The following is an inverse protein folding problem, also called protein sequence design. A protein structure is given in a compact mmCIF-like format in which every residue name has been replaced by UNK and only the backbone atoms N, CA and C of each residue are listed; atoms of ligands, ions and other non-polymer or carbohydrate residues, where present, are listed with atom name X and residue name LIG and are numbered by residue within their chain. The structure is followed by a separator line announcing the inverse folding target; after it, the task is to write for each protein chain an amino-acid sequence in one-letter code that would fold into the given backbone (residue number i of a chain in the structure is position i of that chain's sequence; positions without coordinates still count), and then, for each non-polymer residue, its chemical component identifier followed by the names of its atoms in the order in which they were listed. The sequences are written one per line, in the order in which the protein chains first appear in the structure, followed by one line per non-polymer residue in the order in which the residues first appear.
data_IF_002684617351
#
_entry.id   IF_002684617351
#
_cell.length_a   1.000
_cell.length_b   1.000
_cell.length_c   1.000
_cell.angle_alpha   90.00
_cell.angle_beta   90.00
_cell.angle_gamma   90.00
#
_symmetry.space_group_name_H-M   'P 1'
#
loop_
_entity.id
_entity.type
_entity.pdbx_description
1 polymer ?
#
# COMPACT_ATOMS: atom_id res chain seq x y z
N UNK A 1 -13.11 -10.86 16.72
CA UNK A 1 -13.97 -10.78 17.51
C UNK A 1 -15.23 -11.34 17.60
N UNK A 2 -15.67 -11.80 18.76
CA UNK A 2 -16.99 -12.39 18.85
C UNK A 2 -18.29 -11.42 18.76
N UNK A 3 -19.69 -12.22 18.15
CA UNK A 3 -20.57 -11.30 18.37
C UNK A 3 -21.03 -10.64 19.98
N UNK A 4 -20.67 -11.59 20.51
CA UNK A 4 -20.94 -10.98 21.96
C UNK A 4 -20.13 -9.95 22.57
N UNK A 5 -19.24 -9.91 22.11
CA UNK A 5 -18.38 -8.63 22.62
C UNK A 5 -18.97 -7.16 21.69
N UNK A 6 -18.86 -7.89 20.37
CA UNK A 6 -20.06 -6.71 19.79
C UNK A 6 -20.92 -6.19 20.28
N UNK A 7 -22.29 -7.15 20.69
CA UNK A 7 -23.18 -6.72 21.69
C UNK A 7 -22.54 -5.89 22.70
N UNK A 8 -22.05 -6.11 23.71
CA UNK A 8 -21.62 -5.52 24.81
C UNK A 8 -21.15 -4.20 24.56
N UNK A 9 -20.71 -3.88 23.65
CA UNK A 9 -19.80 -2.49 23.61
C UNK A 9 -20.65 -1.93 22.21
N UNK A 10 -21.60 -2.20 21.69
CA UNK A 10 -22.63 -2.01 20.74
C UNK A 10 -22.16 -1.60 19.32
N UNK A 11 -21.20 -2.97 18.89
CA UNK A 11 -20.75 -2.55 17.47
C UNK A 11 -21.73 -2.94 16.83
N UNK A 12 -21.54 -2.46 15.54
CA UNK A 12 -22.57 -3.63 14.12
C UNK A 12 -21.95 -4.35 13.32
N UNK A 13 -20.24 -3.87 13.33
CA UNK A 13 -19.72 -4.79 12.26
C UNK A 13 -18.34 -4.81 12.96
N UNK A 14 -17.32 -5.71 12.25
CA UNK A 14 -15.96 -5.87 13.28
C UNK A 14 -15.23 -4.39 12.68
N UNK A 15 -13.93 -4.05 13.56
CA UNK A 15 -13.39 -3.06 13.24
C UNK A 15 -12.69 -3.41 12.07
N UNK A 16 -12.37 -4.23 11.87
CA UNK A 16 -11.32 -4.74 9.85
C UNK A 16 -12.16 -4.21 9.16
N UNK A 17 -13.64 -4.23 9.26
CA UNK A 17 -14.42 -3.87 7.91
C UNK A 17 -15.29 -2.55 8.16
N UNK A 18 -14.77 -1.79 8.70
CA UNK A 18 -14.72 -0.27 9.31
C UNK A 18 -14.86 0.49 7.66
N UNK A 19 -14.80 1.32 7.15
CA UNK A 19 -14.90 2.16 5.52
C UNK A 19 -13.37 2.97 5.95
N UNK A 20 -13.21 3.73 5.14
CA UNK A 20 -11.83 3.79 4.74
C UNK A 20 -11.78 5.33 5.37
N UNK A 21 -10.76 5.25 6.43
CA UNK A 21 -10.64 7.15 7.32
C UNK A 21 -9.69 7.72 6.10
N UNK A 22 -10.14 9.05 5.34
CA UNK A 22 -9.11 9.62 4.30
C UNK A 22 -8.77 10.93 5.58
N UNK A 23 -7.41 10.89 5.17
CA UNK A 23 -6.85 12.22 5.90
C UNK A 23 -6.41 13.10 4.83
N UNK A 24 -5.86 14.31 5.03
CA UNK A 24 -5.44 15.27 4.19
C UNK A 24 -4.33 15.09 3.52
N UNK A 25 -3.01 14.06 3.89
CA UNK A 25 -1.83 13.85 3.55
C UNK A 25 -2.73 12.72 2.24
N UNK A 26 -3.42 11.70 2.42
CA UNK A 26 -3.32 11.13 1.28
C UNK A 26 -4.78 11.81 0.28
N UNK A 27 -5.52 12.78 0.52
CA UNK A 27 -6.23 13.64 -0.63
C UNK A 27 -4.92 14.50 -1.46
N UNK A 28 -3.96 14.49 -0.35
CA UNK A 28 -2.37 15.93 -1.15
C UNK A 28 -1.85 14.63 -1.93
N UNK A 29 -1.44 12.93 -1.96
CA UNK A 29 -0.69 11.89 -2.20
C UNK A 29 -1.45 12.17 -3.76
N UNK A 30 -3.00 11.27 -3.50
CA UNK A 30 -3.83 11.32 -4.72
C UNK A 30 -3.64 12.04 -5.80
N UNK A 31 -3.72 13.36 -5.42
CA UNK A 31 -3.39 14.48 -6.36
C UNK A 31 -2.17 14.59 -7.05
N UNK A 32 -0.88 14.22 -6.18
CA UNK A 32 0.49 14.48 -6.64
C UNK A 32 0.75 13.31 -7.77
N UNK A 33 0.07 12.00 -7.46
CA UNK A 33 0.01 10.73 -8.12
C UNK A 33 -0.19 10.95 -9.44
N UNK A 34 -1.81 11.20 -9.74
CA UNK A 34 -2.54 11.40 -10.46
C UNK A 34 -1.79 12.63 -11.31
N UNK A 35 -1.09 13.60 -10.95
CA UNK A 35 -0.33 14.80 -11.79
C UNK A 35 1.01 14.12 -12.26
N UNK A 36 1.70 13.05 -11.24
CA UNK A 36 2.80 12.50 -11.80
C UNK A 36 2.43 11.19 -13.01
N UNK A 37 1.67 10.10 -13.10
CA UNK A 37 0.54 9.29 -14.22
C UNK A 37 0.63 10.48 -15.16
N UNK A 38 0.18 11.46 -15.05
CA UNK A 38 0.17 12.71 -16.32
C UNK A 38 1.38 12.52 -17.34
N UNK A 39 2.28 12.82 -16.54
CA UNK A 39 4.24 13.27 -16.97
C UNK A 39 4.32 11.67 -17.38
N UNK A 40 4.17 10.58 -16.99
CA UNK A 40 4.75 9.58 -17.18
C UNK A 40 5.88 9.43 -16.40
N UNK A 41 6.44 7.82 -16.27
CA UNK A 41 7.51 7.13 -16.52
C UNK A 41 7.53 6.39 -14.34
N UNK A 42 8.25 6.28 -13.62
CA UNK A 42 8.05 5.23 -12.85
C UNK A 42 7.79 6.16 -11.36
N UNK A 43 6.66 5.82 -10.93
CA UNK A 43 6.16 6.25 -9.66
C UNK A 43 6.23 5.19 -8.21
N UNK A 44 7.01 5.12 -7.69
CA UNK A 44 6.89 4.76 -6.32
C UNK A 44 6.30 4.89 -5.29
N UNK A 45 5.49 4.45 -4.92
CA UNK A 45 4.79 4.82 -3.36
C UNK A 45 5.45 3.71 -1.80
N UNK A 46 5.45 4.06 -1.18
CA UNK A 46 6.61 3.06 -0.34
C UNK A 46 5.71 3.67 1.28
N UNK A 47 5.61 2.48 1.97
CA UNK A 47 5.43 2.44 3.63
C UNK A 47 5.33 1.49 4.17
N UNK A 48 5.47 1.78 5.60
CA UNK A 48 5.40 0.29 6.19
C UNK A 48 4.04 -0.50 6.66
N UNK A 49 4.31 -1.68 6.51
CA UNK A 49 3.49 -3.06 7.37
C UNK A 49 2.25 -2.38 7.72
N UNK A 50 1.27 -2.30 7.41
CA UNK A 50 0.28 -2.11 7.69
C UNK A 50 -0.65 -0.81 7.91
N UNK A 51 0.01 -0.08 7.34
CA UNK A 51 -0.49 1.43 6.69
C UNK A 51 -1.48 1.56 5.77
N UNK A 52 -2.05 0.82 5.31
CA UNK A 52 -2.87 0.66 4.58
C UNK A 52 -2.80 1.06 2.78
N UNK A 53 -1.72 1.11 2.52
CA UNK A 53 -0.84 0.68 0.83
C UNK A 53 -1.79 0.30 -0.17
N UNK A 54 -2.52 -1.13 0.32
CA UNK A 54 -2.52 -2.02 -0.61
C UNK A 54 -4.52 -0.81 -0.51
N UNK A 55 -5.19 -0.85 0.25
CA UNK A 55 -6.24 -0.24 0.22
C UNK A 55 -6.74 1.36 -0.30
N UNK A 56 -5.45 2.08 0.11
CA UNK A 56 -5.30 3.05 -0.82
C UNK A 56 -4.55 3.08 -1.85
N UNK A 57 -4.27 1.69 -2.36
CA UNK A 57 -3.78 1.65 -3.67
C UNK A 57 -5.07 1.50 -5.19
N UNK A 58 -5.90 0.97 -3.93
CA UNK A 58 -7.24 0.50 -5.05
C UNK A 58 -8.01 1.29 -4.94
N UNK A 59 -8.41 2.49 -3.73
CA UNK A 59 -8.58 3.35 -3.86
C UNK A 59 -8.41 4.95 -5.29
N UNK A 60 -6.83 4.94 -5.18
CA UNK A 60 -6.30 5.76 -6.10
C UNK A 60 -6.70 5.29 -7.74
N UNK A 61 -6.38 3.55 -7.82
CA UNK A 61 -7.04 2.95 -8.90
C UNK A 61 -8.95 3.17 -9.46
N UNK A 62 -9.49 3.45 -8.29
CA UNK A 62 -11.03 3.90 -8.37
C UNK A 62 -11.15 5.24 -8.62
N UNK A 63 -10.47 5.85 -7.81
CA UNK A 63 -10.42 7.12 -8.51
C UNK A 63 -9.84 7.97 -9.46
N UNK A 64 -9.40 7.24 -10.14
CA UNK A 64 -8.20 7.39 -11.46
C UNK A 64 -9.42 6.83 -12.87
N UNK A 65 -9.96 5.83 -12.40
CA UNK A 65 -10.27 5.02 -13.60
C UNK A 65 -12.26 5.75 -13.76
N UNK A 66 -12.86 6.21 -12.64
CA UNK A 66 -13.98 6.86 -12.22
C UNK A 66 -14.01 8.55 -13.31
N UNK A 67 -12.63 9.23 -12.81
CA UNK A 67 -12.68 10.25 -14.19
C UNK A 67 -12.21 10.12 -15.15
N UNK A 68 -12.09 8.49 -15.86
CA UNK A 68 -12.03 8.26 -17.10
C UNK A 68 -10.63 8.79 -18.01
N UNK A 69 -9.46 9.71 -17.81
CA UNK A 69 -9.14 10.26 -18.04
C UNK A 69 -7.47 9.83 -18.14
N UNK A 70 -7.55 8.55 -17.21
CA UNK A 70 -6.50 7.69 -17.38
C UNK A 70 -7.10 6.51 -17.48
N UNK A 71 -6.14 5.25 -18.43
CA UNK A 71 -6.42 4.07 -18.57
C UNK A 71 -6.14 3.31 -17.62
N UNK A 72 -6.29 2.40 -16.87
CA UNK A 72 -5.66 1.56 -15.69
C UNK A 72 -5.30 0.01 -16.25
N UNK A 73 -4.21 -0.12 -15.79
CA UNK A 73 -3.99 -1.79 -16.28
C UNK A 73 -2.94 -2.23 -14.54
N UNK A 74 -3.44 -3.59 -14.46
CA UNK A 74 -3.10 -4.32 -13.09
C UNK A 74 -2.43 -5.90 -13.28
N UNK A 75 -1.25 -5.43 -12.94
CA UNK A 75 -0.09 -6.89 -12.47
C UNK A 75 -1.58 -7.46 -11.78
N UNK A 76 -1.70 -8.69 -12.47
CA UNK A 76 -2.69 -9.57 -11.43
C UNK A 76 -2.18 -10.85 -10.84
N UNK A 77 -0.32 -10.92 -10.90
CA UNK A 77 0.91 -11.72 -10.68
C UNK A 77 0.07 -11.88 -9.33
N UNK A 78 -0.34 -13.18 -9.13
CA UNK A 78 -0.32 -13.71 -7.23
C UNK A 78 1.49 -13.94 -6.49
N UNK A 79 1.95 -14.20 -7.47
CA UNK A 79 3.24 -14.62 -6.82
C UNK A 79 4.34 -13.58 -7.83
N UNK A 80 4.71 -12.82 -7.07
CA UNK A 80 5.48 -11.01 -7.21
C UNK A 80 6.98 -11.20 -7.57
N UNK A 81 7.70 -12.77 -6.80
CA UNK A 81 9.01 -12.76 -7.68
C UNK A 81 8.78 -13.35 -9.08
N UNK A 82 7.97 -14.07 -9.31
CA UNK A 82 7.69 -14.77 -10.84
C UNK A 82 7.41 -13.56 -11.95
N UNK A 83 6.81 -12.46 -11.66
CA UNK A 83 6.90 -10.75 -12.20
C UNK A 83 7.82 -10.48 -13.43
N UNK A 84 7.73 -11.06 -14.61
CA UNK A 84 8.86 -10.57 -15.56
C UNK A 84 8.52 -9.50 -16.54
N UNK A 85 8.86 -9.19 -17.26
CA UNK A 85 8.60 -8.00 -18.45
C UNK A 85 7.65 -8.53 -19.34
N UNK A 86 7.69 -10.11 -19.53
CA UNK A 86 6.64 -10.56 -20.46
C UNK A 86 5.26 -10.71 -19.87
N UNK A 87 5.45 -10.73 -18.43
CA UNK A 87 4.07 -10.81 -17.86
C UNK A 87 3.22 -9.29 -17.76
N UNK A 88 4.07 -8.52 -17.46
CA UNK A 88 3.58 -7.19 -17.14
C UNK A 88 3.28 -6.42 -19.40
N UNK A 89 3.94 -6.67 -19.92
CA UNK A 89 3.36 -6.83 -21.47
C UNK A 89 1.69 -7.53 -21.34
N UNK A 90 1.83 -8.36 -21.48
CA UNK A 90 0.75 -9.46 -21.44
C UNK A 90 -0.20 -8.89 -20.72
N UNK A 91 -0.12 -8.16 -19.16
CA UNK A 91 -1.25 -7.38 -18.37
C UNK A 91 -1.65 -6.17 -18.95
N UNK A 92 -0.98 -5.69 -19.69
CA UNK A 92 -0.81 -4.05 -20.17
C UNK A 92 -1.47 -4.53 -21.60
N UNK A 93 -1.58 -5.78 -22.73
CA UNK A 93 -1.75 -5.79 -24.27
C UNK A 93 -3.46 -6.40 -23.15
N UNK A 94 -3.71 -7.40 -22.59
CA UNK A 94 -4.99 -7.68 -21.82
C UNK A 94 -5.71 -6.88 -21.42
N UNK A 95 -4.97 -5.46 -20.91
CA UNK A 95 -6.46 -4.82 -20.51
C UNK A 95 -6.62 -3.65 -21.53
N UNK A 96 -5.57 -3.67 -22.26
CA UNK A 96 -5.71 -2.26 -23.11
C UNK A 96 -6.47 -2.46 -24.88
N UNK A 97 -6.07 -3.83 -25.15
CA UNK A 97 -6.39 -4.33 -26.52
C UNK A 97 -7.99 -4.37 -26.55
N UNK A 98 -8.15 -3.90 -27.85
CA UNK A 98 -9.49 -4.02 -28.47
C UNK A 98 -9.62 -5.25 -29.51
N UNK A 99 -11.04 -5.80 -29.61
CA UNK A 99 -11.17 -6.91 -30.47
C UNK A 99 -10.35 -6.80 -31.75
N UNK A 100 -10.66 -5.55 -31.92
CA UNK A 100 -9.52 -5.48 -33.34
C UNK A 100 -8.05 -5.62 -33.52
N UNK A 101 -7.64 -5.87 -32.20
CA UNK A 101 -5.99 -5.46 -32.10
C UNK A 101 -5.72 -7.10 -31.82
N UNK A 102 -6.36 -8.17 -32.25
CA UNK A 102 -6.22 -9.61 -32.81
C UNK A 102 -4.95 -9.99 -31.44
N UNK A 103 -4.64 -11.20 -31.77
CA UNK A 103 -3.60 -11.87 -30.50
C UNK A 103 -2.11 -11.15 -29.81
N UNK A 104 -1.96 -11.63 -28.93
CA UNK A 104 -0.90 -10.89 -28.44
C UNK A 104 0.22 -11.48 -29.34
N UNK A 105 1.75 -10.97 -29.92
CA UNK A 105 2.49 -11.79 -30.18
C UNK A 105 3.29 -12.20 -29.77
N UNK A 106 3.58 -13.32 -29.80
CA UNK A 106 5.01 -14.67 -29.62
C UNK A 106 6.34 -13.89 -29.49
N UNK A 107 6.45 -13.27 -30.59
CA UNK A 107 8.07 -12.63 -30.95
C UNK A 107 8.25 -11.68 -29.95
N UNK A 108 9.54 -11.17 -28.97
CA UNK A 108 10.03 -10.36 -28.74
C UNK A 108 9.19 -8.82 -29.33
N UNK A 109 10.04 -8.72 -30.32
CA UNK A 109 9.98 -7.39 -30.73
C UNK A 109 9.04 -7.12 -31.56
N UNK A 110 8.40 -8.34 -32.05
CA UNK A 110 6.47 -7.69 -32.21
C UNK A 110 5.79 -7.34 -31.36
N UNK A 111 5.94 -7.65 -30.24
CA UNK A 111 5.15 -7.53 -28.86
C UNK A 111 5.71 -5.87 -28.92
N UNK A 112 6.68 -5.61 -28.58
CA UNK A 112 7.32 -4.51 -27.98
C UNK A 112 6.35 -3.09 -29.19
N UNK A 113 6.94 -3.76 -30.23
CA UNK A 113 5.69 -2.72 -31.39
C UNK A 113 4.76 -2.54 -31.09
N UNK A 114 3.67 -3.52 -31.17
CA UNK A 114 2.49 -3.76 -30.67
C UNK A 114 2.13 -3.26 -29.92
N UNK A 115 2.67 -3.14 -28.46
CA UNK A 115 1.98 -2.49 -27.18
C UNK A 115 2.68 -1.08 -27.52
N UNK A 116 3.57 -0.49 -28.13
CA UNK A 116 3.63 0.87 -28.87
C UNK A 116 3.02 1.44 -29.47
N UNK A 117 2.17 0.69 -30.55
CA UNK A 117 1.11 0.94 -31.41
C UNK A 117 -0.10 0.73 -30.78
N UNK A 118 -0.33 -0.27 -29.79
CA UNK A 118 -1.73 0.11 -28.44
C UNK A 118 -1.53 1.40 -28.24
N UNK A 119 -0.53 1.87 -27.61
CA UNK A 119 -0.89 2.84 -26.58
C UNK A 119 -0.66 3.87 -27.61
N UNK A 120 -0.17 4.26 -28.25
CA UNK A 120 -0.13 5.14 -29.46
C UNK A 120 -1.54 5.61 -29.42
N UNK A 121 -1.87 4.67 -29.76
CA UNK A 121 -3.92 5.12 -30.47
C UNK A 121 -4.02 5.07 -29.51
N UNK A 122 -4.18 5.46 -27.74
CA UNK A 122 -4.80 5.69 -26.82
C UNK A 122 -4.50 7.32 -26.45
N UNK A 123 -5.51 7.73 -27.30
CA UNK A 123 -5.73 9.11 -26.30
C UNK A 123 -5.44 9.33 -25.13
N UNK A 124 -5.14 8.94 -24.49
CA UNK A 124 -5.35 8.74 -22.57
C UNK A 124 -3.50 7.87 -21.94
N UNK A 125 -3.17 8.77 -21.06
CA UNK A 125 -2.52 8.14 -20.48
C UNK A 125 -2.80 6.87 -19.87
N UNK A 126 -1.54 6.32 -19.97
CA UNK A 126 -1.46 4.63 -19.23
C UNK A 126 -1.16 4.53 -17.85
N UNK A 127 -1.64 3.98 -17.18
CA UNK A 127 -0.98 3.48 -15.61
C UNK A 127 -1.19 2.16 -15.36
N UNK A 128 0.29 1.43 -15.02
CA UNK A 128 0.20 0.42 -14.73
C UNK A 128 0.40 0.45 -13.62
N UNK A 129 0.04 -0.76 -12.59
CA UNK A 129 0.06 -0.67 -11.17
C UNK A 129 0.78 -2.02 -10.65
N UNK A 130 1.64 -2.10 -9.88
CA UNK A 130 2.01 -3.29 -9.47
C UNK A 130 2.53 -2.75 -7.74
N UNK A 131 1.39 -3.78 -7.03
CA UNK A 131 1.87 -4.11 -5.67
C UNK A 131 2.64 -4.70 -5.31
N UNK A 132 3.08 -4.97 -3.72
CA UNK A 132 4.09 -5.52 -3.86
C UNK A 132 5.59 -5.58 -4.56
N UNK A 133 5.70 -4.34 -5.03
CA UNK A 133 6.86 -4.27 -5.72
C UNK A 133 8.32 -4.47 -4.66
N UNK A 134 8.21 -4.49 -3.67
CA UNK A 134 9.84 -4.59 -2.96
C UNK A 134 9.69 -6.45 -3.30
N UNK A 135 9.16 -7.11 -3.85
CA UNK A 135 9.36 -9.09 -4.27
C UNK A 135 9.73 -8.78 -5.40
N UNK A 136 9.99 -7.91 -6.39
CA UNK A 136 10.37 -7.96 -7.77
C UNK A 136 11.78 -8.17 -7.79
N UNK A 137 11.99 -8.98 -8.79
CA UNK A 137 13.42 -9.08 -8.76
C UNK A 137 14.54 -7.70 -9.90
N UNK A 138 15.53 -7.72 -9.26
CA UNK A 138 16.18 -6.48 -10.03
C UNK A 138 16.25 -6.22 -11.35
N UNK A 139 16.75 -7.38 -12.29
CA UNK A 139 15.85 -7.34 -13.59
C UNK A 139 14.47 -6.86 -13.85
N UNK A 140 13.60 -7.71 -13.18
CA UNK A 140 12.20 -6.73 -13.68
C UNK A 140 12.12 -5.29 -13.42
N UNK A 141 12.66 -4.95 -12.62
CA UNK A 141 13.14 -2.93 -12.37
C UNK A 141 13.72 -2.14 -13.41
N UNK A 142 14.86 -2.98 -13.89
CA UNK A 142 15.61 -2.86 -14.75
C UNK A 142 14.41 -2.76 -16.26
N UNK A 143 14.26 -3.86 -15.88
CA UNK A 143 12.88 -4.14 -17.79
C UNK A 143 12.17 -2.69 -17.40
N UNK A 144 11.32 -2.52 -16.26
CA UNK A 144 10.20 -1.00 -16.24
C UNK A 144 10.89 0.00 -16.94
N UNK A 145 12.32 0.32 -16.74
CA UNK A 145 12.52 1.46 -17.65
C UNK A 145 12.90 1.16 -19.32
N UNK A 146 13.17 0.06 -19.71
CA UNK A 146 12.91 0.08 -20.87
C UNK A 146 11.75 -0.31 -21.63
N UNK A 147 10.73 -0.56 -20.43
CA UNK A 147 8.91 -0.80 -21.03
C UNK A 147 8.82 1.06 -21.38
N UNK A 148 9.64 2.06 -20.52
CA UNK A 148 8.83 3.36 -20.21
C UNK A 148 9.70 3.95 -21.54
N UNK A 149 10.92 3.89 -22.02
CA UNK A 149 11.70 4.07 -22.72
C UNK A 149 11.12 4.02 -23.97
N UNK A 150 10.94 2.60 -24.20
CA UNK A 150 9.88 2.31 -25.63
C UNK A 150 8.91 2.69 -25.61
N UNK A 151 7.41 3.02 -24.79
CA UNK A 151 6.94 4.05 -25.09
C UNK A 151 7.03 5.50 -24.86
N UNK A 152 8.04 6.04 -24.60
CA UNK A 152 8.44 7.68 -24.67
C UNK A 152 8.90 7.66 -25.96
N UNK A 153 9.38 6.89 -26.98
CA UNK A 153 9.91 6.98 -28.25
C UNK A 153 8.60 7.34 -29.27
N UNK A 154 7.28 7.05 -28.67
CA UNK A 154 6.25 7.28 -29.22
C UNK A 154 5.19 8.26 -28.83
N UNK A 155 3.92 9.01 -29.49
CA UNK A 155 3.60 10.00 -28.68
C UNK A 155 2.46 9.23 -27.72
N UNK A 156 2.66 8.76 -27.19
CA UNK A 156 2.32 8.02 -25.63
C UNK A 156 2.54 8.03 -24.32
N UNK A 157 1.91 8.41 -23.31
CA UNK A 157 2.46 8.03 -22.05
C UNK A 157 1.98 7.10 -21.18
N UNK A 158 3.13 6.42 -20.95
CA UNK A 158 2.70 5.37 -19.74
C UNK A 158 3.39 5.63 -18.25
N UNK A 159 3.23 5.10 -17.57
CA UNK A 159 3.39 5.60 -16.11
C UNK A 159 3.26 4.20 -15.28
N UNK A 160 4.21 3.62 -15.02
CA UNK A 160 4.74 2.50 -13.75
C UNK A 160 4.23 2.88 -12.57
N UNK A 161 3.23 2.53 -11.98
CA UNK A 161 2.84 2.75 -10.09
C UNK A 161 3.35 1.45 -9.44
N UNK A 162 4.72 1.23 -8.86
CA UNK A 162 4.94 0.10 -8.20
C UNK A 162 5.00 0.73 -6.46
N UNK A 163 4.15 0.22 -5.71
CA UNK A 163 3.93 0.16 -4.84
C UNK A 163 4.24 -0.76 -3.88
N UNK A 164 5.44 -1.07 -2.33
CA UNK A 164 6.11 -2.03 -1.51
C UNK A 164 6.28 -0.77 -0.25
N UNK A 165 7.48 -1.81 0.64
CA UNK A 165 7.77 -1.74 1.56
C UNK A 165 8.85 -0.52 1.45
N UNK A 166 9.24 0.15 2.20
CA UNK A 166 10.06 1.24 2.72
C UNK A 166 11.52 0.68 1.89
N UNK A 167 11.73 -0.56 2.16
CA UNK A 167 12.85 -1.15 1.63
C UNK A 167 13.13 -0.76 -0.16
N UNK A 168 11.53 -0.76 -1.09
CA UNK A 168 11.76 -0.62 -2.16
C UNK A 168 12.06 1.10 -2.31
N UNK A 169 12.35 1.74 -1.68
CA UNK A 169 12.91 2.90 -2.05
C UNK A 169 14.28 3.30 -1.84
N UNK A 170 14.82 2.48 -0.95
CA UNK A 170 16.83 2.25 -0.43
C UNK A 170 16.75 1.24 -1.79
N UNK A 171 16.36 0.19 -2.04
CA UNK A 171 16.71 -0.30 -3.35
C UNK A 171 16.82 0.24 -4.64
N UNK A 172 16.10 1.24 -4.98
CA UNK A 172 16.02 2.52 -5.83
C UNK A 172 16.57 3.13 -5.99
N UNK A 173 18.03 3.24 -4.50
CA UNK A 173 18.64 4.48 -4.11
C UNK A 173 20.55 3.49 -4.74
N UNK A 174 20.03 2.28 -4.46
CA UNK A 174 21.22 1.16 -4.94
C UNK A 174 22.03 1.94 -6.38
N UNK A 175 23.40 1.89 -6.42
CA UNK A 175 23.90 2.14 -7.66
C UNK A 175 23.65 0.95 -8.43
N UNK A 176 23.55 0.18 -7.98
CA UNK A 176 23.23 -0.69 -9.41
C UNK A 176 21.45 -0.81 -10.07
N UNK A 177 20.61 0.44 -9.56
CA UNK A 177 19.58 0.80 -9.95
C UNK A 177 19.43 2.07 -10.10
N UNK A 178 20.50 3.42 -9.85
CA UNK A 178 20.29 4.34 -10.06
C UNK A 178 20.05 5.13 -11.09
N UNK A 179 20.18 4.74 -12.51
CA UNK A 179 19.29 5.36 -13.44
C UNK A 179 17.71 4.77 -13.22
N UNK A 180 17.14 3.74 -12.73
CA UNK A 180 15.73 3.94 -12.43
C UNK A 180 15.42 4.97 -11.19
N UNK A 181 16.27 4.86 -10.17
CA UNK A 181 15.74 5.24 -8.79
C UNK A 181 15.75 7.15 -9.10
N UNK A 182 16.85 7.64 -10.13
CA UNK A 182 16.71 9.28 -10.36
C UNK A 182 15.60 9.44 -11.24
N UNK A 183 15.50 8.63 -11.54
CA UNK A 183 13.68 9.11 -12.28
C UNK A 183 12.78 8.61 -11.55
N UNK A 184 12.63 7.54 -10.69
CA UNK A 184 11.85 7.26 -9.97
C UNK A 184 10.50 8.53 -9.11
N UNK A 185 9.39 9.33 -9.11
CA UNK A 185 8.97 9.79 -8.47
C UNK A 185 8.70 9.02 -7.16
N UNK A 186 9.19 9.25 -6.06
CA UNK A 186 9.14 8.84 -5.01
C UNK A 186 7.57 9.72 -3.81
N UNK A 187 7.03 8.62 -3.06
CA UNK A 187 5.72 8.99 -2.20
C UNK A 187 5.72 8.26 -1.24
N UNK A 188 5.64 8.85 -0.24
CA UNK A 188 5.26 7.90 0.67
C UNK A 188 4.41 8.02 1.69
N UNK A 189 3.61 6.51 2.30
CA UNK A 189 2.93 6.76 2.90
C UNK A 189 2.84 6.93 4.52
N UNK A 190 2.77 8.20 5.14
CA UNK A 190 3.39 8.46 6.64
C UNK A 190 2.27 8.04 7.22
N UNK A 191 2.92 7.12 8.72
CA UNK A 191 1.87 6.93 10.17
C UNK A 191 0.73 8.02 9.86
N UNK A 192 0.01 7.29 11.10
CA UNK A 192 -0.89 8.32 11.70
C UNK A 192 -0.80 9.65 11.91
N UNK A 193 0.46 9.57 12.77
CA UNK A 193 1.32 10.37 14.06
C UNK A 193 -0.08 11.50 14.55
N UNK A 194 -0.42 12.69 14.44
CA UNK A 194 -1.05 13.32 14.94
C UNK A 194 -2.80 12.77 15.07
N UNK A 195 -3.06 12.34 13.95
CA UNK A 195 -4.19 12.42 13.54
C UNK A 195 -4.72 10.82 14.29
N UNK A 196 -4.21 10.21 15.20
CA UNK A 196 -4.04 8.43 15.89
C UNK A 196 -5.67 8.68 16.91
N UNK A 197 -5.92 9.54 17.45
CA UNK A 197 -7.05 9.85 18.59
C UNK A 197 -7.76 10.16 17.19
N UNK A 198 -8.05 10.57 16.50
CA UNK A 198 -8.90 11.17 15.20
C UNK A 198 -9.24 9.31 15.10
N UNK A 199 -8.24 8.76 14.29
CA UNK A 199 -8.43 7.63 13.58
C UNK A 199 -9.42 6.81 14.68
N UNK A 200 -9.01 6.66 15.78
CA UNK A 200 -9.40 5.96 16.88
C UNK A 200 -11.11 5.91 16.80
N UNK A 201 -11.06 7.16 16.85
CA UNK A 201 -12.62 7.71 17.77
C UNK A 201 -13.86 7.40 16.05
N UNK A 202 -12.97 7.72 15.10
CA UNK A 202 -13.85 7.69 13.68
C UNK A 202 -14.17 6.25 13.28
N UNK A 203 -12.93 5.16 13.80
CA UNK A 203 -12.96 3.65 13.40
C UNK A 203 -14.10 3.26 14.46
N UNK A 204 -14.00 3.57 15.53
CA UNK A 204 -15.22 3.15 17.06
C UNK A 204 -16.65 3.92 16.40
N UNK A 205 -17.15 4.48 16.31
CA UNK A 205 -18.66 5.46 15.56
C UNK A 205 -18.13 4.79 14.25
N UNK A 206 -17.94 4.72 13.19
CA UNK A 206 -18.19 3.63 11.87
C UNK A 206 -18.49 2.36 12.36
N UNK A 207 -18.14 1.68 13.10
CA UNK A 207 -18.30 0.64 13.53
C UNK A 207 -19.16 0.62 14.98
N UNK A 208 -19.70 1.09 15.38
CA UNK A 208 -20.73 1.28 16.20
C UNK A 208 -22.46 1.60 15.86
N UNK A 209 -23.66 1.66 16.78
CA UNK A 209 -24.90 1.63 16.57
C UNK A 209 -24.21 3.26 16.48
N UNK A 210 -25.56 4.01 15.88
CA UNK A 210 -25.69 6.02 15.55
C UNK A 210 -25.74 6.81 17.86
N UNK A 211 -26.28 5.85 18.55
CA UNK A 211 -26.20 6.31 19.62
C UNK A 211 -25.33 6.25 20.67
N UNK A 212 -24.21 5.23 19.92
CA UNK A 212 -23.00 4.85 21.09
C UNK A 212 -21.69 5.73 20.74
N UNK A 213 -21.51 6.06 21.71
CA UNK A 213 -19.95 7.50 21.50
C UNK A 213 -18.53 6.91 21.81
N UNK A 214 -17.51 7.14 20.99
CA UNK A 214 -16.55 6.25 21.29
C UNK A 214 -15.83 6.16 22.56
N UNK A 215 -16.53 7.19 23.35
CA UNK A 215 -15.91 7.05 24.72
C UNK A 215 -16.82 6.19 25.55
N UNK A 216 -18.11 5.67 25.18
CA UNK A 216 -18.73 4.23 25.69
C UNK A 216 -17.89 3.15 25.30
N UNK A 217 -17.09 3.47 24.68
CA UNK A 217 -16.23 1.72 24.10
C UNK A 217 -14.87 2.20 24.90
N UNK A 218 -14.36 3.01 24.41
CA UNK A 218 -12.66 3.19 25.27
C UNK A 218 -12.87 4.46 25.90
N UNK A 219 -11.90 4.31 27.20
CA UNK A 219 -11.69 6.10 27.74
C UNK A 219 -10.54 6.25 26.91
N UNK A 220 -11.09 7.88 27.25
CA UNK A 220 -10.23 9.04 26.39
C UNK A 220 -8.37 8.40 26.45
N UNK A 221 -8.26 8.56 27.83
CA UNK A 221 -7.11 7.74 28.25
C UNK A 221 -6.35 6.58 27.74
N UNK A 222 -7.33 6.03 27.21
CA UNK A 222 -7.29 4.34 26.49
C UNK A 222 -6.87 4.85 25.04
N UNK A 223 -7.74 5.54 24.43
CA UNK A 223 -7.48 6.32 22.90
C UNK A 223 -5.75 6.84 22.98
N UNK A 224 -5.85 7.64 24.30
CA UNK A 224 -4.93 8.79 23.63
C UNK A 224 -3.59 7.49 23.83
N UNK A 225 -3.80 6.70 24.67
CA UNK A 225 -2.18 5.34 25.09
C UNK A 225 -2.41 5.10 23.52
N UNK A 226 -3.01 4.22 22.97
CA UNK A 226 -3.12 3.87 21.62
C UNK A 226 -2.65 4.93 20.35
N UNK A 227 -3.04 5.75 20.49
CA UNK A 227 -2.83 6.94 19.37
C UNK A 227 -1.51 7.26 20.07
N UNK A 228 -0.30 7.61 20.52
CA UNK A 228 0.96 7.71 20.87
C UNK A 228 1.49 6.53 20.93
N UNK A 229 1.17 5.14 20.58
CA UNK A 229 2.24 4.13 21.17
C UNK A 229 1.94 3.18 19.81
N UNK A 230 0.77 3.35 18.68
CA UNK A 230 0.73 2.34 17.81
C UNK A 230 0.91 3.19 16.72
N UNK A 231 1.13 3.03 15.53
CA UNK A 231 1.78 3.98 14.08
C UNK A 231 0.86 3.37 13.39
N UNK A 232 0.25 2.35 13.22
CA UNK A 232 -0.32 2.08 11.55
C UNK A 232 -1.66 1.69 12.21
N UNK A 233 -2.73 1.89 11.08
CA UNK A 233 -4.11 1.52 11.20
C UNK A 233 -4.28 0.15 11.62
N UNK A 234 -3.69 -1.02 11.03
CA UNK A 234 -3.75 -2.07 11.48
C UNK A 234 -3.19 -2.42 12.45
N UNK A 235 -2.07 -2.08 13.20
CA UNK A 235 -1.77 -1.95 14.97
C UNK A 235 -2.85 -1.30 15.59
N UNK A 236 -3.75 -0.31 15.28
CA UNK A 236 -5.06 0.03 16.05
C UNK A 236 -5.76 -0.61 15.69
N UNK A 237 -6.04 -1.26 15.04
CA UNK A 237 -7.28 -2.46 14.46
C UNK A 237 -7.25 -3.48 15.69
N UNK A 238 -6.33 -4.12 15.24
CA UNK A 238 -5.29 -4.95 15.91
C UNK A 238 -5.66 -5.10 17.78
N UNK A 239 -4.98 -4.09 18.38
CA UNK A 239 -4.83 -3.66 19.53
C UNK A 239 -6.08 -3.47 19.96
N UNK A 240 -6.95 -2.45 19.48
CA UNK A 240 -8.07 -2.12 19.99
C UNK A 240 -9.05 -3.56 20.02
N UNK A 241 -9.11 -4.17 19.10
CA UNK A 241 -10.27 -5.77 19.01
C UNK A 241 -9.73 -6.36 19.70
N UNK A 242 -8.18 -6.48 20.61
CA UNK A 242 -7.58 -7.32 21.98
C UNK A 242 -8.43 -6.76 22.99
N UNK A 243 -7.90 -5.16 22.84
CA UNK A 243 -8.73 -5.24 24.06
C UNK A 243 -10.33 -4.86 24.29
N UNK A 244 -10.72 -4.68 23.40
CA UNK A 244 -12.50 -4.55 23.67
C UNK A 244 -12.86 -6.26 24.11
N UNK A 245 -11.82 -7.28 23.65
CA UNK A 245 -12.26 -8.82 23.87
C UNK A 245 -11.57 -8.78 25.19
N UNK A 246 -10.54 -8.19 26.24
CA UNK A 246 -10.31 -8.32 27.23
C UNK A 246 -10.85 -7.99 27.91
N UNK A 247 -11.36 -6.72 27.89
CA UNK A 247 -12.36 -5.84 28.70
C UNK A 247 -13.93 -6.54 28.87
N UNK A 248 -14.38 -7.26 27.61
CA UNK A 248 -15.70 -8.25 27.61
C UNK A 248 -15.32 -9.42 28.87
N UNK A 249 -14.51 -9.78 28.67
CA UNK A 249 -13.62 -10.71 29.72
C UNK A 249 -13.70 -10.81 31.04
N UNK A 250 -13.32 -9.47 31.45
CA UNK A 250 -13.26 -8.58 32.78
C UNK A 250 -14.71 -8.31 33.04
N UNK A 251 -15.95 -7.83 32.07
CA UNK A 251 -16.70 -7.18 32.51
C UNK A 251 -16.80 -5.95 32.10
N UNK A 252 -15.82 -5.59 31.94
CA UNK A 252 -15.37 -3.59 32.04
C UNK A 252 -16.28 -3.34 30.53
N UNK A 253 -17.10 -1.85 31.28
CA UNK A 253 -17.33 -1.09 30.00
C UNK A 253 -17.28 0.52 30.53
N UNK A 254 -16.44 1.47 29.87
CA UNK A 254 -15.75 0.97 28.36
C UNK A 254 -14.28 0.33 29.13
N UNK A 255 -13.46 -0.07 28.28
CA UNK A 255 -12.57 -0.40 28.07
C UNK A 255 -11.34 0.62 28.98
N UNK A 256 -10.53 0.04 30.03
CA UNK A 256 -9.59 1.28 30.54
C UNK A 256 -8.43 1.57 30.66
N UNK A 257 -8.04 2.32 30.83
CA UNK A 257 -6.36 2.52 30.53
C UNK A 257 -5.14 1.19 30.99
N UNK A 258 -5.88 0.85 32.37
CA UNK A 258 -5.21 -0.36 32.75
C UNK A 258 -5.71 -1.56 32.03
N UNK A 259 -6.64 -1.68 31.54
CA UNK A 259 -6.61 -3.20 30.25
C UNK A 259 -6.01 -2.56 28.84
N UNK A 260 -5.95 -1.54 28.49
CA UNK A 260 -5.17 -1.05 27.30
C UNK A 260 -3.82 -1.47 27.88
N UNK A 261 -3.00 -1.12 28.99
CA UNK A 261 -1.82 -0.82 28.81
C UNK A 261 -1.02 -2.41 28.89
N UNK A 262 -2.56 -2.79 29.51
CA UNK A 262 -1.66 -4.67 29.92
C UNK A 262 -1.46 -5.31 28.24
N UNK A 263 -2.52 -4.67 27.76
CA UNK A 263 -2.18 -5.27 25.86
C UNK A 263 -1.06 -4.76 25.60
N UNK A 264 -0.88 -3.98 25.76
CA UNK A 264 0.65 -3.22 24.88
C UNK A 264 2.18 -3.68 25.40
N UNK A 265 1.89 -4.28 26.77
CA UNK A 265 2.95 -4.85 27.14
C UNK A 265 3.79 -5.93 26.68
N UNK A 266 5.11 -5.44 26.37
CA UNK A 266 5.98 -5.89 25.46
C UNK A 266 6.13 -7.44 25.97
N UNK A 267 5.80 -8.29 24.88
CA UNK A 267 6.25 -9.89 24.43
C UNK A 267 7.65 -9.48 24.30
N UNK A 268 8.74 -9.68 24.77
CA UNK A 268 10.57 -9.56 24.33
C UNK A 268 10.90 -9.95 22.97
N UNK A 269 9.75 -10.56 22.32
CA UNK A 269 9.87 -10.91 20.66
C UNK A 269 9.59 -9.77 19.83
N UNK A 270 9.44 -9.01 20.25
CA UNK A 270 9.13 -7.91 19.20
C UNK A 270 10.25 -7.02 18.42
N UNK A 271 11.21 -7.20 18.49
CA UNK A 271 12.22 -6.61 17.39
C UNK A 271 12.18 -7.14 16.08
N UNK A 272 12.22 -8.80 16.03
CA UNK A 272 11.89 -9.10 14.74
C UNK A 272 10.99 -8.69 14.00
N UNK A 273 9.58 -8.64 14.58
CA UNK A 273 8.15 -7.98 14.06
C UNK A 273 8.59 -6.28 13.38
N UNK A 274 9.22 -5.57 14.21
CA UNK A 274 9.29 -4.08 13.82
C UNK A 274 10.15 -4.05 12.44
N UNK A 275 11.11 -5.06 12.66
CA UNK A 275 12.21 -4.80 11.47
C UNK A 275 11.70 -5.49 10.23
N UNK A 276 10.70 -6.48 10.17
CA UNK A 276 9.73 -7.31 9.65
C UNK A 276 8.78 -6.40 8.68
N UNK A 277 8.50 -5.20 9.23
CA UNK A 277 7.41 -4.47 8.94
C UNK A 277 7.94 -3.29 7.95
N UNK A 278 9.24 -2.96 8.18
CA UNK A 278 10.17 -2.26 7.38
C UNK A 278 10.81 -3.12 6.00
N UNK A 279 10.25 -4.35 5.75
CA UNK A 279 10.69 -5.28 4.74
C UNK A 279 12.51 -5.79 4.95
N UNK A 280 12.73 -5.86 6.38
CA UNK A 280 13.84 -6.27 6.56
C UNK A 280 13.53 -7.98 7.05
N UNK A 281 14.21 -8.68 6.48
CA UNK A 281 14.33 -9.58 7.44
C UNK A 281 15.55 -10.39 8.10
N UNK A 282 16.04 -11.54 9.01
CA UNK A 282 17.64 -11.57 9.69
C UNK A 282 18.72 -11.52 8.39
N UNK A 283 18.19 -12.26 7.68
CA UNK A 283 19.07 -12.30 6.07
C UNK A 283 19.24 -11.33 5.13
N UNK A 284 18.25 -10.10 5.38
CA UNK A 284 18.67 -8.55 4.56
C UNK A 284 19.25 -7.83 5.29
N UNK A 285 19.29 -8.22 6.74
CA UNK A 285 20.36 -7.52 7.68
C UNK A 285 21.43 -7.52 7.88
N UNK A 286 22.28 -9.32 7.43
CA UNK A 286 23.02 -10.04 7.57
C UNK A 286 23.74 -9.13 6.09
N UNK A 287 23.17 -9.30 5.34
CA UNK A 287 23.46 -8.73 4.11
C UNK A 287 24.03 -7.53 4.06
N UNK A 288 23.45 -6.67 4.63
CA UNK A 288 23.46 -5.36 5.22
C UNK A 288 24.82 -4.97 6.07
N UNK A 289 25.10 -5.67 6.89
CA UNK A 289 25.93 -6.08 7.98
C UNK A 289 27.23 -6.31 7.34
N UNK A 290 27.24 -7.47 6.76
CA UNK A 290 28.71 -7.81 5.68
C UNK A 290 29.50 -6.83 4.79
N UNK A 291 28.39 -6.06 4.42
CA UNK A 291 28.77 -5.14 3.11
C UNK A 291 29.37 -3.84 3.80
N UNK A 292 29.18 -3.58 5.26
CA UNK A 292 29.80 -2.44 6.01
C UNK A 292 31.17 -2.78 6.53
N UNK A 293 31.34 -3.76 7.06
CA UNK A 293 32.71 -4.43 7.12
C UNK A 293 33.93 -4.24 6.24
N UNK A 294 33.37 -4.21 5.33
CA UNK A 294 34.73 -3.88 3.65
C UNK A 294 35.04 -3.06 3.38
N UNK A 295 34.61 -1.55 3.98
CA UNK A 295 35.16 -0.43 3.55
C UNK A 295 36.60 0.05 4.69
#
# INVERSE_FOLDING_TARGET
MDIETMQHFGLTKELEKADYFETEHYKTMLSNVKLAIKSGGIIALTGIVGIGKTVSLRRIQQAISEENKILVSKSLVTEKRNVTINTLFTALFTDLARKKDGKFPTQPEKRERKLQELIKDLSKPVALFIDEAHNLHSRTLVSLKCLIELVQDAPGILAVVIVGHPKLANDLRNPALEEIGARAKLFEFNPLGTSGSKFIEWLLKNCSKDKVKPYDILTKEAIDLFANRLITPLQIIYYTTRALEKSYQLGEKPVSLATAQSILSPDLNTIEPNLARHGYNIVALGDYLVTSQTI
#
